data_IF_626730816986
#
_entry.id   IF_626730816986
#
_cell.length_a   1.000
_cell.length_b   1.000
_cell.length_c   1.000
_cell.angle_alpha   90.00
_cell.angle_beta   90.00
_cell.angle_gamma   90.00
#
_symmetry.space_group_name_H-M   'P 1'
#
loop_
_entity.id
_entity.type
_entity.pdbx_description
1 polymer ?
#
# COMPACT_ATOMS: atom_id res chain seq x y z
N UNK A 1 -20.52 -14.77 -1.38
CA UNK A 1 -21.66 -15.53 -0.13
C UNK A 1 -23.08 -15.32 -0.95
N UNK A 2 -23.88 -16.26 -0.02
CA UNK A 2 -25.18 -15.85 0.03
C UNK A 2 -25.52 -14.93 0.99
N UNK A 3 -26.62 -14.02 0.86
CA UNK A 3 -26.98 -13.12 2.62
C UNK A 3 -27.21 -14.24 3.73
N UNK A 4 -27.95 -15.63 3.78
CA UNK A 4 -28.25 -15.95 4.32
C UNK A 4 -26.61 -17.10 5.25
N UNK A 5 -25.68 -16.91 4.55
CA UNK A 5 -24.64 -17.53 5.18
C UNK A 5 -24.38 -16.48 6.09
N UNK A 6 -24.08 -14.88 6.06
CA UNK A 6 -24.07 -13.98 7.12
C UNK A 6 -24.78 -13.74 8.19
N UNK A 7 -26.24 -13.41 7.79
CA UNK A 7 -27.43 -13.50 8.40
C UNK A 7 -28.58 -14.69 8.93
N UNK A 8 -27.73 -15.49 9.67
CA UNK A 8 -28.31 -16.90 9.69
C UNK A 8 -29.85 -17.11 10.43
N UNK A 9 -30.00 -15.45 11.26
CA UNK A 9 -31.55 -15.38 11.89
C UNK A 9 -33.00 -14.79 10.77
N UNK A 10 -32.20 -14.18 9.48
CA UNK A 10 -32.65 -13.33 8.82
C UNK A 10 -33.11 -14.13 7.54
N UNK A 11 -34.21 -12.88 6.90
CA UNK A 11 -34.44 -13.64 5.22
C UNK A 11 -35.30 -14.93 5.17
N UNK A 12 -36.18 -15.44 6.16
CA UNK A 12 -36.41 -16.67 6.33
C UNK A 12 -37.34 -17.02 5.05
N UNK A 13 -38.28 -15.66 5.04
CA UNK A 13 -39.14 -15.62 3.99
C UNK A 13 -39.41 -14.81 3.13
N UNK A 14 -39.78 -14.66 1.88
CA UNK A 14 -40.30 -14.16 1.07
C UNK A 14 -41.94 -13.58 0.46
N UNK A 15 -42.19 -12.35 0.16
CA UNK A 15 -41.56 -11.46 0.35
C UNK A 15 -40.77 -11.28 2.40
N UNK A 16 -39.33 -10.39 2.50
CA UNK A 16 -39.00 -10.33 3.49
C UNK A 16 -40.07 -9.08 4.46
N UNK A 17 -40.65 -9.74 5.52
CA UNK A 17 -41.02 -9.06 6.25
C UNK A 17 -40.19 -8.11 7.19
N UNK A 18 -40.42 -6.99 7.22
CA UNK A 18 -39.61 -5.58 7.44
C UNK A 18 -39.34 -5.79 9.43
N UNK A 19 -40.18 -6.75 9.81
CA UNK A 19 -39.65 -6.97 11.68
C UNK A 19 -38.16 -8.54 11.60
N UNK A 20 -38.30 -8.91 10.36
CA UNK A 20 -37.33 -9.95 10.35
C UNK A 20 -35.84 -8.79 9.99
N UNK A 21 -35.94 -7.92 9.83
CA UNK A 21 -34.72 -6.94 9.16
C UNK A 21 -34.48 -5.99 10.33
N UNK A 22 -35.62 -5.71 11.00
CA UNK A 22 -35.48 -5.01 12.39
C UNK A 22 -35.25 -5.61 13.35
N UNK A 23 -35.21 -7.10 13.48
CA UNK A 23 -35.09 -7.86 14.91
C UNK A 23 -33.52 -7.97 15.48
N UNK A 24 -32.32 -7.50 14.70
CA UNK A 24 -31.43 -8.31 14.97
C UNK A 24 -31.42 -9.72 14.56
N UNK A 25 -31.25 -9.80 13.93
CA UNK A 25 -31.26 -11.31 13.47
C UNK A 25 -29.59 -11.81 13.38
N UNK A 26 -29.80 -13.07 14.27
CA UNK A 26 -28.45 -13.21 14.32
C UNK A 26 -27.77 -13.10 13.08
N UNK A 27 -26.43 -12.16 13.10
CA UNK A 27 -25.35 -12.29 12.17
C UNK A 27 -24.11 -13.03 12.53
N UNK A 28 -23.70 -13.76 11.77
CA UNK A 28 -22.14 -14.58 12.07
C UNK A 28 -21.18 -13.25 12.25
N UNK A 29 -20.26 -13.32 13.13
CA UNK A 29 -18.99 -12.69 13.15
C UNK A 29 -18.29 -12.94 12.16
N UNK A 30 -16.87 -11.81 11.52
CA UNK A 30 -15.80 -12.78 10.59
C UNK A 30 -15.09 -13.75 11.15
N UNK A 31 -14.62 -14.00 12.44
CA UNK A 31 -13.77 -14.86 13.63
C UNK A 31 -15.04 -16.13 13.35
N UNK A 32 -16.00 -16.03 13.09
CA UNK A 32 -16.75 -17.74 13.46
C UNK A 32 -16.95 -18.22 11.72
N UNK A 33 -15.78 -18.27 11.07
CA UNK A 33 -15.43 -19.05 9.82
C UNK A 33 -13.44 -18.47 9.67
N UNK A 34 -13.17 -17.43 10.40
CA UNK A 34 -11.70 -16.42 9.82
C UNK A 34 -11.45 -16.83 11.63
N UNK A 35 -11.25 -17.52 12.41
CA UNK A 35 -11.14 -17.47 13.78
C UNK A 35 -9.21 -17.15 13.83
N UNK A 36 -8.60 -18.00 13.51
CA UNK A 36 -7.07 -17.79 12.96
C UNK A 36 -6.64 -16.02 12.26
N UNK A 37 -7.18 -15.99 11.32
CA UNK A 37 -6.82 -14.37 10.90
C UNK A 37 -7.36 -12.93 11.70
N UNK A 38 -8.06 -13.63 12.55
CA UNK A 38 -9.34 -12.63 12.90
C UNK A 38 -8.35 -12.17 14.58
N UNK A 39 -8.05 -13.13 15.29
CA UNK A 39 -7.33 -13.49 16.07
C UNK A 39 -5.66 -12.26 15.84
N UNK A 40 -5.54 -12.73 15.05
CA UNK A 40 -4.46 -11.81 14.60
C UNK A 40 -4.42 -10.67 14.06
N UNK A 41 -5.40 -10.49 13.64
CA UNK A 41 -5.89 -8.86 12.61
C UNK A 41 -6.20 -7.92 13.78
N UNK A 42 -7.35 -8.64 14.90
CA UNK A 42 -7.71 -7.96 15.57
C UNK A 42 -6.61 -7.30 16.87
N UNK A 43 -5.41 -8.47 17.04
CA UNK A 43 -4.34 -7.43 17.79
C UNK A 43 -3.73 -6.68 17.50
N UNK A 44 -3.69 -6.60 15.94
CA UNK A 44 -3.28 -5.32 15.27
C UNK A 44 -3.98 -4.25 15.31
N UNK A 45 -5.15 -3.95 14.85
CA UNK A 45 -6.53 -3.08 15.02
C UNK A 45 -6.31 -2.62 16.39
N UNK A 46 -6.35 -3.35 17.50
CA UNK A 46 -6.40 -3.04 18.90
C UNK A 46 -4.98 -1.88 18.92
N UNK A 47 -3.71 -2.27 18.05
CA UNK A 47 -2.32 -1.53 18.33
C UNK A 47 -2.90 -0.13 17.92
N UNK A 48 -3.85 -0.02 17.12
CA UNK A 48 -4.08 1.32 15.87
C UNK A 48 -3.96 2.60 16.57
N UNK A 49 -4.16 3.16 15.81
CA UNK A 49 -4.43 4.87 16.60
C UNK A 49 -6.20 5.31 16.48
N UNK A 50 -6.40 3.84 15.34
CA UNK A 50 -8.08 4.31 15.49
C UNK A 50 -9.00 3.97 16.69
N UNK A 51 -8.04 2.57 17.24
CA UNK A 51 -8.86 1.60 17.73
C UNK A 51 -8.28 2.51 19.55
N UNK A 52 -7.45 3.01 19.65
CA UNK A 52 -6.83 3.66 20.66
C UNK A 52 -7.70 4.95 21.21
N UNK A 53 -8.12 5.77 19.84
CA UNK A 53 -9.14 6.91 20.14
C UNK A 53 -10.28 6.89 20.19
N UNK A 54 -10.68 5.57 19.43
CA UNK A 54 -12.05 5.52 18.87
C UNK A 54 -12.97 4.58 20.00
N UNK A 55 -12.43 3.57 20.13
CA UNK A 55 -12.66 2.29 21.00
C UNK A 55 -13.93 1.90 20.58
N UNK A 56 -14.88 1.63 21.33
CA UNK A 56 -16.06 0.78 20.94
C UNK A 56 -17.02 0.97 19.31
N UNK A 57 -16.45 2.42 18.67
CA UNK A 57 -17.34 2.99 17.74
C UNK A 57 -15.88 2.84 16.47
N UNK A 58 -15.07 2.10 16.67
CA UNK A 58 -14.66 1.83 15.55
C UNK A 58 -14.33 0.25 15.28
N UNK A 59 -15.04 -0.60 14.38
CA UNK A 59 -15.20 -2.12 14.35
C UNK A 59 -14.71 -2.45 12.73
N UNK A 60 -14.38 -3.93 12.85
CA UNK A 60 -14.12 -4.64 11.76
C UNK A 60 -14.27 -3.62 9.89
N UNK A 61 -15.66 -3.51 10.10
CA UNK A 61 -16.72 -3.33 8.83
C UNK A 61 -16.72 -1.64 8.79
N UNK A 62 -15.55 -0.76 9.89
CA UNK A 62 -14.94 0.81 9.44
C UNK A 62 -14.44 0.84 8.43
N UNK A 63 -13.62 0.00 7.57
CA UNK A 63 -12.69 0.33 6.85
C UNK A 63 -12.96 -0.87 5.94
N UNK A 64 -13.74 -2.20 6.05
CA UNK A 64 -13.77 -2.69 4.95
C UNK A 64 -15.54 -3.23 4.77
N UNK A 65 -16.46 -2.65 4.48
CA UNK A 65 -17.46 -3.49 3.99
C UNK A 65 -17.95 -4.52 3.50
N UNK A 66 -18.39 -6.01 3.74
CA UNK A 66 -18.50 -7.03 3.78
C UNK A 66 -19.46 -7.04 2.36
N UNK A 67 -20.09 -6.16 2.49
CA UNK A 67 -20.77 -6.27 0.92
C UNK A 67 -20.68 -5.71 -0.38
N UNK A 68 -19.23 -4.53 -0.52
CA UNK A 68 -19.02 -4.22 -1.38
C UNK A 68 -17.19 -4.89 -1.62
N UNK A 69 -16.79 -4.54 -0.56
CA UNK A 69 -15.58 -4.94 -0.52
C UNK A 69 -14.65 -6.44 -1.01
N UNK A 70 -13.93 -6.23 -2.24
CA UNK A 70 -13.44 -6.91 -2.93
C UNK A 70 -11.93 -7.58 -2.37
N UNK A 71 -11.32 -8.74 -2.39
CA UNK A 71 -9.98 -8.57 -1.88
C UNK A 71 -9.18 -8.84 -3.12
N UNK A 72 -7.74 -8.44 -3.05
CA UNK A 72 -7.01 -8.31 -4.11
C UNK A 72 -7.11 -9.20 -5.65
N UNK A 73 -7.21 -10.74 -4.65
CA UNK A 73 -7.37 -11.55 -5.86
C UNK A 73 -8.58 -11.57 -6.64
N UNK A 74 -9.68 -10.98 -6.26
CA UNK A 74 -11.06 -10.85 -6.71
C UNK A 74 -10.65 -9.64 -7.75
N UNK A 75 -9.85 -8.76 -7.61
CA UNK A 75 -9.81 -7.37 -8.18
C UNK A 75 -9.05 -7.25 -9.47
N UNK A 76 -7.88 -8.25 -9.39
CA UNK A 76 -7.09 -8.12 -10.52
C UNK A 76 -5.92 -7.18 -11.11
N UNK A 77 -6.51 -6.25 -10.55
CA UNK A 77 -5.92 -4.86 -10.66
C UNK A 77 -4.89 -4.13 -9.82
N UNK A 78 -4.04 -3.57 -9.50
CA UNK A 78 -3.35 -3.05 -8.44
C UNK A 78 -4.09 -1.63 -8.34
N UNK A 79 -4.63 -0.72 -9.09
CA UNK A 79 -4.95 0.38 -9.56
C UNK A 79 -6.49 0.60 -8.94
N UNK A 80 -7.33 -0.52 -9.23
CA UNK A 80 -8.34 -1.00 -8.54
C UNK A 80 -8.53 -1.16 -7.44
N UNK A 81 -7.10 -2.00 -6.70
CA UNK A 81 -6.82 -2.18 -4.88
C UNK A 81 -6.42 -0.89 -4.27
N UNK A 82 -5.76 -0.48 -5.36
CA UNK A 82 -5.41 1.32 -4.81
C UNK A 82 -6.28 2.38 -4.64
N UNK A 83 -7.48 2.16 -5.21
CA UNK A 83 -8.62 3.06 -5.20
C UNK A 83 -9.79 2.82 -4.34
N UNK A 84 -9.67 1.13 -4.39
CA UNK A 84 -10.88 0.77 -3.31
C UNK A 84 -10.37 0.95 -1.63
N UNK A 85 -8.81 0.21 -1.47
CA UNK A 85 -8.49 0.81 -0.15
C UNK A 85 -8.39 2.18 0.34
N UNK A 86 -8.14 3.35 -0.49
CA UNK A 86 -7.78 4.55 -0.09
C UNK A 86 -9.14 5.09 0.11
N UNK A 87 -9.93 4.62 -1.16
CA UNK A 87 -11.61 5.72 -0.59
C UNK A 87 -12.25 4.99 0.56
N UNK A 88 -12.05 4.01 1.42
CA UNK A 88 -12.30 3.63 2.36
C UNK A 88 -11.36 4.45 3.95
N UNK A 89 -10.48 5.40 3.64
CA UNK A 89 -9.83 6.04 4.29
C UNK A 89 -10.00 7.50 3.87
N UNK A 90 -10.66 7.64 2.36
CA UNK A 90 -10.67 8.95 2.51
C UNK A 90 -12.42 9.42 2.74
N UNK A 91 -13.21 8.03 3.06
CA UNK A 91 -14.83 8.43 3.64
C UNK A 91 -14.64 9.42 5.06
N UNK A 92 -13.63 9.41 5.86
CA UNK A 92 -13.40 10.12 6.86
C UNK A 92 -12.64 10.64 6.75
N UNK A 93 -11.26 10.78 6.07
CA UNK A 93 -10.12 11.61 5.85
C UNK A 93 -10.36 12.63 4.87
N UNK A 94 -11.15 13.39 4.36
CA UNK A 94 -11.95 14.26 3.58
C UNK A 94 -13.18 14.21 3.80
N UNK A 95 -13.83 14.12 4.79
CA UNK A 95 -15.41 14.68 4.82
C UNK A 95 -14.95 14.95 6.64
N UNK A 96 -15.24 16.42 7.08
CA UNK A 96 -15.47 17.03 8.13
C UNK A 96 -17.13 16.42 8.91
N UNK A 97 -17.93 15.86 7.91
CA UNK A 97 -18.74 15.73 8.89
C UNK A 97 -18.68 14.28 9.28
N UNK A 98 -18.17 13.12 8.35
CA UNK A 98 -18.01 11.75 9.30
C UNK A 98 -16.62 11.92 9.93
N UNK A 99 -16.02 12.74 9.80
CA UNK A 99 -15.27 12.95 10.83
C UNK A 99 -15.41 13.33 12.12
N UNK A 100 -16.40 14.32 12.47
CA UNK A 100 -16.79 14.94 13.32
C UNK A 100 -17.96 13.67 14.09
N UNK A 101 -19.04 12.90 13.24
CA UNK A 101 -19.27 11.35 13.27
C UNK A 101 -18.60 10.66 14.44
N UNK A 102 -17.27 10.19 13.93
CA UNK A 102 -16.89 8.91 14.65
C UNK A 102 -15.64 9.74 15.47
N UNK A 103 -15.16 10.92 15.33
CA UNK A 103 -13.79 11.58 15.83
C UNK A 103 -14.51 12.64 16.76
N UNK A 104 -15.17 13.32 16.55
CA UNK A 104 -16.03 14.32 17.27
C UNK A 104 -16.44 14.32 18.54
N UNK A 105 -17.00 12.94 18.50
CA UNK A 105 -18.02 12.50 19.84
C UNK A 105 -17.02 12.11 20.83
N UNK A 106 -15.41 11.74 20.43
CA UNK A 106 -14.17 11.33 21.58
C UNK A 106 -13.56 12.69 21.66
N UNK A 107 -13.20 13.56 20.36
CA UNK A 107 -12.14 14.67 20.62
C UNK A 107 -12.46 15.22 20.10
N UNK A 108 -13.65 16.18 20.98
CA UNK A 108 -14.70 17.47 20.95
C UNK A 108 -14.03 18.65 19.87
N UNK A 109 -12.43 18.84 20.62
CA UNK A 109 -11.90 20.45 20.07
C UNK A 109 -10.97 20.01 18.67
N UNK A 110 -11.39 18.56 18.33
CA UNK A 110 -9.90 18.08 17.12
C UNK A 110 -10.83 18.82 15.67
N UNK A 111 -10.58 19.89 15.08
CA UNK A 111 -11.03 19.47 13.54
C UNK A 111 -10.28 18.49 12.52
N UNK A 112 -10.90 17.53 11.58
CA UNK A 112 -10.23 17.29 10.78
C UNK A 112 -8.79 18.25 10.10
N UNK A 113 -7.58 17.85 10.01
CA UNK A 113 -6.57 18.77 9.37
C UNK A 113 -6.68 18.04 7.99
N UNK A 114 -6.52 19.42 6.74
CA UNK A 114 -6.65 19.68 5.55
C UNK A 114 -5.20 18.40 5.04
N UNK A 115 -5.89 17.11 4.37
CA UNK A 115 -5.05 15.94 3.91
C UNK A 115 -3.97 16.38 2.80
N UNK A 116 -4.11 17.42 1.87
CA UNK A 116 -3.24 17.87 0.93
C UNK A 116 -2.27 18.56 1.57
N UNK A 117 -2.57 19.34 2.96
CA UNK A 117 -1.40 20.09 3.36
C UNK A 117 -0.53 19.53 4.38
N UNK A 118 -1.11 18.29 5.05
CA UNK A 118 -0.58 17.23 5.96
C UNK A 118 0.48 16.96 5.08
N UNK A 119 0.67 16.54 3.96
CA UNK A 119 1.16 15.75 3.01
C UNK A 119 2.06 16.32 2.17
N UNK A 120 2.32 17.76 2.27
CA UNK A 120 2.90 18.51 1.48
C UNK A 120 4.85 18.03 1.46
N UNK A 121 4.78 17.57 2.40
CA UNK A 121 6.39 16.73 2.38
C UNK A 121 6.85 15.35 1.48
N UNK A 122 5.38 15.04 0.77
CA UNK A 122 5.59 14.14 -0.88
C UNK A 122 5.24 14.91 -1.52
N UNK A 123 6.19 14.26 -2.56
CA UNK A 123 6.41 15.04 -4.09
C UNK A 123 5.32 14.20 -5.00
N UNK A 124 4.72 15.12 -5.51
CA UNK A 124 3.52 14.67 -6.47
C UNK A 124 2.29 13.78 -5.69
N UNK A 125 1.79 14.47 -4.15
CA UNK A 125 1.29 13.73 -3.49
C UNK A 125 -0.28 12.96 -4.13
N UNK A 126 -0.81 13.54 -5.08
CA UNK A 126 -1.76 13.03 -5.73
C UNK A 126 -1.61 11.65 -6.66
N UNK A 127 -0.41 11.92 -7.28
CA UNK A 127 0.21 10.78 -7.98
C UNK A 127 0.31 9.59 -7.20
N UNK A 128 1.17 10.00 -5.99
CA UNK A 128 1.65 8.41 -4.73
C UNK A 128 -0.33 8.21 -4.21
N UNK A 129 -0.79 8.56 -3.92
CA UNK A 129 -2.42 8.31 -3.73
C UNK A 129 -3.04 7.29 -4.80
N UNK A 130 -2.69 7.59 -6.22
CA UNK A 130 -2.91 6.87 -7.08
C UNK A 130 -2.42 5.72 -7.38
N UNK A 131 -0.95 5.15 -6.63
CA UNK A 131 -0.14 4.33 -7.29
C UNK A 131 0.00 3.55 -6.09
N UNK A 132 -0.13 3.96 -4.63
CA UNK A 132 0.19 2.95 -3.36
C UNK A 132 -0.91 3.56 -2.35
N UNK A 133 -1.23 2.73 -1.27
CA UNK A 133 -2.30 2.68 -0.31
C UNK A 133 -1.75 3.67 0.62
N UNK A 134 -2.43 4.19 1.15
CA UNK A 134 -2.29 5.05 2.55
C UNK A 134 -1.69 4.10 3.43
N UNK A 135 -2.15 3.11 3.50
CA UNK A 135 -1.71 2.52 4.33
C UNK A 135 -0.50 1.68 4.35
N UNK A 136 -0.16 1.56 2.88
CA UNK A 136 1.49 1.25 2.71
C UNK A 136 2.64 2.44 3.48
N UNK A 137 2.15 3.70 3.76
CA UNK A 137 2.86 4.35 4.14
C UNK A 137 2.50 4.22 5.88
N UNK A 138 0.88 3.94 6.41
CA UNK A 138 0.79 4.18 7.72
C UNK A 138 0.57 3.23 7.83
N UNK A 139 1.24 1.84 8.01
CA UNK A 139 1.45 0.77 8.76
C UNK A 139 2.99 0.17 9.21
N UNK A 140 3.47 -0.78 9.91
CA UNK A 140 4.45 -1.20 10.04
C UNK A 140 4.97 -1.96 8.63
N UNK A 141 5.96 -2.14 8.21
CA UNK A 141 6.26 -3.13 7.30
C UNK A 141 5.88 -4.84 7.47
N UNK A 142 5.40 -4.93 6.54
CA UNK A 142 5.07 -6.91 6.91
C UNK A 142 6.18 -7.46 6.26
N UNK A 143 6.79 -8.53 7.31
CA UNK A 143 8.04 -9.49 6.91
C UNK A 143 7.63 -10.78 6.08
N UNK A 144 8.47 -10.93 4.95
CA UNK A 144 8.11 -11.55 4.19
C UNK A 144 7.42 -13.00 4.51
N UNK A 145 7.62 -13.68 5.75
CA UNK A 145 7.00 -14.89 6.04
C UNK A 145 5.92 -14.59 7.09
N UNK A 146 5.30 -13.56 7.23
CA UNK A 146 4.28 -12.92 7.95
C UNK A 146 3.26 -14.09 7.85
N UNK A 147 2.24 -14.47 8.86
CA UNK A 147 1.02 -14.61 8.57
C UNK A 147 0.02 -13.94 7.98
N UNK A 148 -0.07 -12.77 8.01
CA UNK A 148 -0.72 -11.77 7.42
C UNK A 148 -0.18 -11.18 6.16
N UNK A 149 -0.54 -10.57 5.36
CA UNK A 149 -0.27 -10.01 4.33
C UNK A 149 0.07 -7.99 4.16
N UNK A 150 -0.86 -7.88 5.43
CA UNK A 150 -0.99 -6.35 5.36
C UNK A 150 -1.05 -5.91 6.68
N UNK A 151 -0.45 -5.44 7.27
CA UNK A 151 -0.23 -5.27 8.70
C UNK A 151 -1.68 -4.13 8.96
N UNK A 152 -2.55 -4.66 9.95
CA UNK A 152 -3.26 -3.32 10.78
C UNK A 152 -3.50 -2.27 11.80
N UNK A 153 -2.11 -2.37 11.88
CA UNK A 153 -1.85 -1.24 12.74
C UNK A 153 -1.65 0.08 12.27
N UNK A 154 -2.65 0.38 12.11
CA UNK A 154 -2.42 1.76 11.71
C UNK A 154 -1.76 2.56 12.67
N UNK A 155 -0.85 3.50 11.81
CA UNK A 155 0.11 4.40 12.73
C UNK A 155 -0.19 6.05 12.54
N UNK A 156 0.32 7.03 13.38
CA UNK A 156 -0.34 8.00 13.15
C UNK A 156 0.88 8.33 12.43
N UNK A 157 0.66 10.16 11.97
CA UNK A 157 1.27 10.93 10.53
C UNK A 157 2.84 10.88 11.47
N UNK A 158 3.02 10.61 12.59
CA UNK A 158 4.88 10.78 13.57
C UNK A 158 5.19 10.00 13.01
N UNK A 159 5.02 8.81 12.69
CA UNK A 159 5.44 7.50 12.63
C UNK A 159 5.38 6.73 10.98
N UNK A 160 4.39 7.13 10.35
CA UNK A 160 4.22 7.25 8.60
C UNK A 160 5.73 6.89 8.33
N UNK A 161 5.81 5.90 7.02
CA UNK A 161 6.90 5.80 6.20
C UNK A 161 7.26 6.84 5.67
N UNK A 162 8.30 7.91 5.68
CA UNK A 162 8.81 8.82 5.10
C UNK A 162 9.87 8.74 4.21
N UNK A 163 10.77 7.51 4.28
CA UNK A 163 12.03 7.33 3.25
C UNK A 163 11.54 6.70 2.29
N UNK A 164 11.80 7.43 1.24
CA UNK A 164 11.19 7.27 -0.25
C UNK A 164 11.86 6.11 -1.03
N UNK A 165 13.85 5.77 -0.21
CA UNK A 165 13.92 4.42 -0.67
C UNK A 165 13.25 3.34 0.05
N UNK A 166 11.99 3.63 1.01
CA UNK A 166 11.93 2.42 1.15
C UNK A 166 10.77 1.60 -0.50
N UNK A 167 10.45 2.59 -0.51
CA UNK A 167 9.81 2.10 -2.34
C UNK A 167 10.40 2.34 -3.41
N UNK A 168 10.95 3.29 -3.13
CA UNK A 168 12.10 3.54 -4.87
C UNK A 168 13.44 2.57 -4.93
N UNK A 169 13.68 2.03 -4.10
CA UNK A 169 14.91 0.80 -3.68
C UNK A 169 14.80 -0.18 -4.70
N UNK A 170 15.62 -1.05 -5.20
CA UNK A 170 14.88 -2.00 -5.68
C UNK A 170 14.91 -3.90 -5.12
N UNK A 171 15.21 -3.04 -3.86
CA UNK A 171 14.36 -3.77 -2.40
C UNK A 171 13.55 -3.53 -1.65
N UNK A 172 12.07 -2.84 -2.89
CA UNK A 172 11.04 -2.27 -2.43
C UNK A 172 9.95 -2.95 -1.83
N UNK A 173 9.51 -2.24 -0.15
CA UNK A 173 8.40 -2.74 0.34
C UNK A 173 7.55 -2.95 -0.80
N UNK A 174 6.68 -2.06 -1.43
CA UNK A 174 5.97 -2.21 -2.24
C UNK A 174 5.64 -3.79 -2.94
N UNK A 175 7.11 -4.54 -3.06
CA UNK A 175 6.90 -6.22 -3.60
C UNK A 175 6.22 -7.13 -2.65
N UNK A 176 6.38 -7.07 -1.32
CA UNK A 176 5.70 -7.86 -0.56
C UNK A 176 4.58 -7.27 0.14
N UNK A 177 4.15 -5.81 0.35
CA UNK A 177 2.97 -5.34 0.41
C UNK A 177 2.10 -5.59 -0.89
N UNK A 178 2.12 -3.84 -1.40
CA UNK A 178 1.02 -4.16 -2.51
C UNK A 178 1.22 -4.81 -3.33
N UNK A 179 2.11 -5.54 -4.41
CA UNK A 179 2.40 -5.81 -5.41
C UNK A 179 2.82 -7.69 -5.29
N UNK A 180 2.12 -8.44 -3.80
CA UNK A 180 2.46 -9.39 -3.40
C UNK A 180 1.70 -10.63 -4.35
N UNK A 181 0.59 -10.17 -4.85
CA UNK A 181 -0.52 -10.92 -5.18
C UNK A 181 -0.47 -11.12 -6.52
N UNK A 182 0.58 -10.68 -7.38
CA UNK A 182 0.67 -10.42 -8.60
C UNK A 182 1.72 -11.88 -9.06
N UNK A 183 1.18 -12.89 -9.85
CA UNK A 183 2.31 -13.40 -10.35
C UNK A 183 3.59 -13.33 -10.98
N UNK A 184 4.58 -14.23 -10.41
CA UNK A 184 6.27 -14.06 -11.02
C UNK A 184 5.98 -14.08 -12.42
N UNK A 185 4.91 -15.41 -12.74
CA UNK A 185 5.01 -14.58 -14.60
C UNK A 185 4.55 -14.01 -15.25
N UNK A 186 4.22 -12.62 -14.21
CA UNK A 186 3.26 -11.72 -15.03
C UNK A 186 5.34 -10.75 -14.00
N UNK A 187 5.75 -10.69 -13.73
CA UNK A 187 7.01 -10.00 -13.46
C UNK A 187 8.21 -9.96 -14.18
N UNK A 188 7.93 -11.15 -15.11
CA UNK A 188 9.42 -11.46 -15.88
C UNK A 188 9.47 -10.52 -16.85
N UNK A 189 9.81 -9.41 -17.15
CA UNK A 189 10.19 -8.31 -18.34
C UNK A 189 11.71 -7.88 -18.57
N UNK A 190 12.20 -8.49 -19.37
CA UNK A 190 13.39 -8.16 -20.60
C UNK A 190 14.00 -7.30 -19.36
N UNK A 191 14.63 -8.17 -18.58
CA UNK A 191 15.75 -7.20 -17.12
C UNK A 191 15.12 -6.19 -16.70
N UNK A 192 14.23 -6.01 -16.55
CA UNK A 192 14.10 -4.78 -15.59
C UNK A 192 14.04 -5.64 -14.07
N UNK A 193 13.96 -4.90 -13.06
CA UNK A 193 13.99 -4.84 -11.89
C UNK A 193 12.60 -4.78 -11.10
N UNK A 194 11.82 -5.57 -10.44
CA UNK A 194 10.14 -5.51 -10.03
C UNK A 194 9.40 -5.21 -11.31
N UNK A 195 9.06 -6.09 -12.46
CA UNK A 195 8.70 -5.77 -13.67
C UNK A 195 7.42 -5.68 -13.53
N UNK A 196 6.44 -6.09 -12.63
CA UNK A 196 5.53 -6.21 -11.72
C UNK A 196 4.68 -4.52 -11.70
N UNK A 197 5.81 -3.64 -11.26
CA UNK A 197 5.42 -2.50 -11.02
C UNK A 197 5.18 -1.64 -12.36
N UNK A 198 5.68 -2.16 -13.30
CA UNK A 198 6.14 -1.44 -14.61
C UNK A 198 4.59 -1.02 -15.16
N UNK A 199 3.70 -2.39 -15.00
CA UNK A 199 2.29 -2.70 -16.04
C UNK A 199 1.03 -1.57 -15.18
N UNK A 200 1.50 -0.60 -13.86
CA UNK A 200 0.88 0.16 -13.39
C UNK A 200 1.40 1.23 -12.90
N UNK A 201 2.65 1.59 -12.83
CA UNK A 201 3.58 2.88 -12.15
C UNK A 201 4.91 2.53 -12.40
N UNK A 202 5.45 3.44 -13.26
CA UNK A 202 6.95 3.35 -13.14
C UNK A 202 7.40 4.10 -11.77
N UNK A 203 8.21 3.11 -11.01
CA UNK A 203 8.72 3.86 -10.02
C UNK A 203 10.58 3.55 -9.97
N UNK A 204 10.43 5.17 -10.14
CA UNK A 204 12.21 5.59 -10.23
C UNK A 204 13.50 4.65 -8.83
N UNK A 205 14.01 4.16 -9.37
CA UNK A 205 15.10 3.02 -8.61
C UNK A 205 14.83 1.98 -8.56
N UNK A 206 13.20 1.51 -8.59
CA UNK A 206 12.93 0.17 -7.97
C UNK A 206 12.54 -0.60 -9.22
N UNK A 207 11.91 0.27 -10.68
CA UNK A 207 12.12 -0.38 -11.97
C UNK A 207 13.09 0.19 -12.74
N UNK A 208 14.49 0.09 -12.60
CA UNK A 208 15.44 -0.22 -13.35
C UNK A 208 15.58 -1.32 -13.99
N UNK A 209 16.25 -1.11 -15.39
CA UNK A 209 16.57 -2.09 -16.48
C UNK A 209 17.93 -2.64 -16.02
N UNK A 210 18.84 -3.40 -16.07
CA UNK A 210 20.12 -3.84 -15.65
C UNK A 210 20.89 -4.02 -17.01
N UNK A 211 20.27 -4.01 -18.20
CA UNK A 211 21.00 -4.21 -19.50
C UNK A 211 21.45 -2.56 -19.84
N UNK A 212 20.40 -1.73 -19.37
CA UNK A 212 20.25 -0.44 -19.39
C UNK A 212 21.47 0.36 -19.01
N UNK A 213 21.52 -0.18 -17.49
CA UNK A 213 22.28 -0.02 -16.59
C UNK A 213 24.08 -0.41 -16.59
N UNK A 214 24.24 -1.79 -17.24
CA UNK A 214 25.57 -2.31 -17.66
C UNK A 214 25.99 -1.29 -18.85
N UNK A 215 25.08 -1.06 -20.02
CA UNK A 215 25.40 -0.13 -20.77
C UNK A 215 25.90 1.12 -20.41
N UNK A 216 25.06 1.93 -19.68
CA UNK A 216 25.71 3.35 -19.01
C UNK A 216 27.09 2.85 -18.28
N UNK A 217 27.57 1.93 -17.44
CA UNK A 217 28.84 1.65 -17.15
C UNK A 217 29.81 1.27 -17.92
N UNK A 218 29.64 0.38 -19.15
CA UNK A 218 30.18 0.34 -20.32
C UNK A 218 30.76 1.89 -21.16
N UNK A 219 29.67 2.48 -20.80
CA UNK A 219 29.63 3.75 -21.63
C UNK A 219 30.45 4.90 -20.74
N UNK A 220 30.48 5.04 -19.54
CA UNK A 220 31.69 5.78 -18.94
C UNK A 220 32.66 5.00 -18.54
N UNK A 221 33.21 3.77 -18.41
CA UNK A 221 34.06 3.35 -18.47
C UNK A 221 35.24 3.46 -19.63
N UNK A 222 34.16 3.21 -20.76
CA UNK A 222 35.25 3.44 -22.20
C UNK A 222 35.50 4.83 -22.18
N UNK A 223 34.58 5.84 -21.73
CA UNK A 223 34.74 7.13 -21.92
C UNK A 223 36.49 7.18 -21.02
N UNK A 224 36.59 6.99 -19.84
CA UNK A 224 37.18 7.22 -18.97
C UNK A 224 38.71 6.52 -19.66
N UNK A 225 38.24 5.31 -19.91
CA UNK A 225 39.53 4.55 -20.41
C UNK A 225 40.10 4.91 -21.92
N UNK A 226 39.37 5.77 -22.47
CA UNK A 226 39.84 6.03 -23.71
C UNK A 226 40.34 7.74 -23.54
N UNK A 227 40.12 8.24 -22.55
CA UNK A 227 40.79 9.73 -22.12
C UNK A 227 42.02 9.81 -21.57
N UNK A 228 41.95 8.30 -20.53
CA UNK A 228 42.98 7.63 -19.94
C UNK A 228 43.98 6.88 -20.81
N UNK A 229 43.97 6.68 -21.46
CA UNK A 229 44.81 5.52 -22.84
C UNK A 229 45.49 7.05 -23.91
N UNK A 230 44.38 8.25 -24.44
CA UNK A 230 45.03 8.98 -25.19
C UNK A 230 45.83 9.76 -24.29
N UNK A 231 45.86 10.30 -22.79
CA UNK A 231 46.75 10.80 -22.20
C UNK A 231 48.46 10.28 -21.95
N UNK A 232 47.92 9.08 -21.79
CA UNK A 232 49.12 7.94 -22.25
C UNK A 232 49.81 7.78 -22.88
N UNK A 233 49.38 7.73 -24.11
CA UNK A 233 49.84 7.77 -25.21
C UNK A 233 50.64 9.38 -25.81
N UNK A 234 50.39 10.67 -25.06
CA UNK A 234 50.94 11.48 -25.33
C UNK A 234 52.23 11.26 -24.50
N UNK A 235 51.84 11.45 -23.17
CA UNK A 235 53.25 11.17 -22.27
C UNK A 235 54.40 10.22 -23.10
N UNK A 236 54.08 9.04 -23.44
CA UNK A 236 54.95 8.04 -23.72
C UNK A 236 55.72 8.56 -25.30
N UNK A 237 55.21 9.37 -26.42
CA UNK A 237 55.52 9.99 -27.78
C UNK A 237 55.84 11.56 -27.37
N UNK A 238 55.47 12.24 -25.54
CA UNK A 238 56.76 13.36 -25.35
C UNK A 238 58.04 13.00 -24.97
N UNK A 239 58.18 11.79 -23.92
CA UNK A 239 59.26 11.21 -23.96
C UNK A 239 60.04 10.28 -24.97
N UNK A 240 58.88 10.02 -25.69
CA UNK A 240 60.32 9.40 -26.72
C UNK A 240 61.23 10.51 -27.83
N UNK A 241 60.68 11.73 -27.90
CA UNK A 241 61.07 13.28 -28.87
C UNK A 241 61.94 13.48 -27.48
N UNK A 242 62.70 12.73 -26.51
CA UNK A 242 63.42 14.13 -25.70
C UNK A 242 64.30 12.98 -25.32
N UNK A 243 64.54 11.68 -25.99
CA UNK A 243 65.61 10.71 -26.48
C UNK A 243 65.78 10.69 -27.68
#
# INVERSE_FOLDING_TARGET
>A
MACKTCHVGAFLSYPHVAEEISKKAETLGCNECHAQESFRVEAQVAKSVHSKNLKDNFTCSTCHDPHVVASAKKLGSVHKLVAQDNAMCMECHNSDKKFAEFGGKVLPDKKRPDIDKIHEWLPNTQRHWQAARCIDCHTPPVKANASLSVSHEILNKDKAQKNCSTCHAQDSALRTGLYRHIKETEAKEMGFANAAFLRNSYVVGATRNIYLDLLGLIMVGGTIGGVSLHGLLRILAARRRKS
#
